data_IF_379510866035
#
_entry.id   IF_379510866035
#
_cell.length_a   1.000
_cell.length_b   1.000
_cell.length_c   1.000
_cell.angle_alpha   90.00
_cell.angle_beta   90.00
_cell.angle_gamma   90.00
#
_symmetry.space_group_name_H-M   'P 1'
#
loop_
_entity.id
_entity.type
_entity.pdbx_description
1 polymer ?
#
# COMPACT_ATOMS: atom_id res chain seq x y z
N UNK A 1 -17.50 45.01 -36.17
CA UNK A 1 -18.68 43.61 -35.67
C UNK A 1 -17.04 42.17 -35.46
N UNK A 2 -17.12 41.66 -34.36
CA UNK A 2 -16.37 41.20 -33.99
C UNK A 2 -16.50 39.76 -34.33
N UNK A 3 -15.00 39.01 -33.58
CA UNK A 3 -14.71 37.71 -33.07
C UNK A 3 -14.59 36.77 -33.77
N UNK A 4 -13.60 36.08 -34.05
CA UNK A 4 -13.76 34.43 -33.48
C UNK A 4 -11.85 34.05 -33.27
N UNK A 5 -11.59 33.87 -31.90
CA UNK A 5 -10.33 33.18 -31.98
C UNK A 5 -10.59 30.94 -31.65
N UNK A 6 -9.61 30.99 -32.21
CA UNK A 6 -9.11 29.66 -32.78
C UNK A 6 -9.23 28.69 -31.28
N UNK A 7 -10.54 28.14 -30.74
CA UNK A 7 -10.49 27.39 -29.81
C UNK A 7 -10.12 25.80 -30.14
N UNK A 8 -9.06 25.51 -30.32
CA UNK A 8 -8.78 24.32 -30.08
C UNK A 8 -9.53 23.20 -29.25
N UNK A 9 -11.55 22.81 -29.57
CA UNK A 9 -12.09 21.84 -28.79
C UNK A 9 -11.63 20.91 -28.29
N UNK A 10 -10.93 21.06 -26.80
CA UNK A 10 -11.12 19.69 -26.00
C UNK A 10 -12.35 18.81 -26.15
N UNK A 11 -11.58 17.56 -26.53
CA UNK A 11 -12.61 16.87 -26.89
C UNK A 11 -12.97 16.12 -25.99
N UNK A 12 -14.10 16.53 -25.16
CA UNK A 12 -15.15 16.42 -24.35
C UNK A 12 -15.24 14.85 -23.97
N UNK A 13 -15.49 14.38 -25.03
CA UNK A 13 -16.09 12.88 -25.28
C UNK A 13 -14.82 12.05 -24.44
N UNK A 14 -13.42 12.35 -24.71
CA UNK A 14 -12.23 11.78 -24.12
C UNK A 14 -12.40 12.05 -22.38
N UNK A 15 -12.52 13.50 -22.32
CA UNK A 15 -12.53 13.66 -20.66
C UNK A 15 -13.82 13.30 -19.82
N UNK A 16 -14.99 12.94 -20.93
CA UNK A 16 -16.09 12.26 -20.40
C UNK A 16 -15.99 10.54 -20.10
N UNK A 17 -15.03 10.20 -21.15
CA UNK A 17 -14.76 8.88 -20.99
C UNK A 17 -13.29 8.34 -19.83
N UNK A 18 -13.21 9.02 -19.77
CA UNK A 18 -12.24 8.82 -18.32
C UNK A 18 -12.68 9.36 -17.09
N UNK A 19 -13.51 10.03 -16.90
CA UNK A 19 -14.55 10.73 -15.59
C UNK A 19 -15.26 9.16 -15.47
N UNK A 20 -15.95 8.27 -16.48
CA UNK A 20 -16.90 7.46 -16.60
C UNK A 20 -15.95 5.89 -16.21
N UNK A 21 -14.74 5.97 -15.77
CA UNK A 21 -13.84 5.10 -15.93
C UNK A 21 -12.98 4.64 -14.39
N UNK A 22 -13.72 6.43 -13.62
CA UNK A 22 -13.16 6.44 -12.36
C UNK A 22 -14.55 5.81 -11.37
N UNK A 23 -14.07 4.74 -10.95
CA UNK A 23 -15.73 4.22 -9.85
C UNK A 23 -15.22 5.37 -8.49
N UNK A 24 -15.65 6.39 -8.23
CA UNK A 24 -15.54 6.76 -6.64
C UNK A 24 -16.74 6.42 -5.99
N UNK A 25 -17.61 5.06 -6.70
CA UNK A 25 -18.42 4.30 -6.04
C UNK A 25 -17.64 3.26 -5.69
N UNK A 26 -18.04 2.06 -4.65
CA UNK A 26 -17.76 0.99 -5.03
C UNK A 26 -19.05 -0.03 -5.52
N UNK A 27 -18.38 -0.68 -6.33
CA UNK A 27 -19.56 -1.39 -7.23
C UNK A 27 -19.44 -3.07 -6.79
N UNK A 28 -20.70 -3.79 -6.39
CA UNK A 28 -21.06 -5.19 -6.11
C UNK A 28 -21.54 -5.85 -6.97
N UNK A 29 -21.17 -7.22 -7.32
CA UNK A 29 -22.56 -8.12 -7.90
C UNK A 29 -23.09 -8.69 -7.38
N UNK A 30 -23.94 -8.24 -7.75
CA UNK A 30 -25.44 -8.85 -6.64
C UNK A 30 -26.23 -9.74 -8.03
N UNK A 31 -27.02 -10.51 -7.76
CA UNK A 31 -27.51 -11.57 -8.51
C UNK A 31 -28.92 -11.38 -8.43
N UNK A 32 -29.79 -11.10 -9.69
CA UNK A 32 -30.81 -10.96 -9.85
C UNK A 32 -31.62 -12.08 -10.39
N UNK A 33 -32.51 -12.57 -9.99
CA UNK A 33 -33.51 -14.08 -10.28
C UNK A 33 -34.61 -13.55 -11.38
N UNK A 34 -34.46 -13.66 -12.67
CA UNK A 34 -35.14 -13.43 -14.20
C UNK A 34 -35.84 -14.59 -13.95
N UNK A 35 -37.22 -14.68 -14.25
CA UNK A 35 -38.49 -15.97 -14.16
C UNK A 35 -38.29 -16.03 -16.22
N UNK A 36 -38.05 -17.13 -16.54
CA UNK A 36 -38.54 -17.29 -18.08
C UNK A 36 -39.62 -17.91 -18.01
N UNK A 37 -41.14 -17.38 -18.42
CA UNK A 37 -41.70 -18.59 -18.92
C UNK A 37 -41.79 -19.38 -20.09
N UNK A 38 -41.75 -20.70 -20.17
CA UNK A 38 -41.77 -21.13 -21.03
C UNK A 38 -43.39 -21.73 -21.51
N UNK A 39 -43.47 -21.76 -23.02
CA UNK A 39 -44.42 -22.34 -23.29
C UNK A 39 -45.17 -23.61 -23.12
N UNK A 40 -44.85 -24.47 -22.04
CA UNK A 40 -44.99 -25.53 -21.36
C UNK A 40 -45.25 -25.60 -19.91
N UNK A 41 -45.48 -24.35 -19.18
CA UNK A 41 -46.10 -24.08 -17.78
C UNK A 41 -44.81 -24.36 -17.13
N UNK A 42 -43.70 -24.40 -17.47
CA UNK A 42 -42.54 -24.51 -16.82
C UNK A 42 -41.63 -22.80 -16.13
N UNK A 43 -41.94 -22.13 -15.36
CA UNK A 43 -41.28 -21.89 -15.07
C UNK A 43 -39.43 -21.99 -14.63
N UNK A 44 -38.74 -21.20 -15.27
CA UNK A 44 -37.05 -21.39 -15.09
C UNK A 44 -36.56 -20.30 -14.37
N UNK A 45 -36.12 -20.08 -13.65
CA UNK A 45 -35.26 -18.97 -12.84
C UNK A 45 -33.95 -19.16 -13.25
N UNK A 46 -33.56 -17.98 -13.67
CA UNK A 46 -32.21 -17.70 -14.28
C UNK A 46 -31.23 -16.67 -13.27
N UNK A 47 -30.40 -16.80 -12.87
CA UNK A 47 -29.45 -16.19 -12.29
C UNK A 47 -28.85 -15.12 -12.76
N UNK A 48 -29.46 -13.70 -12.95
CA UNK A 48 -28.29 -12.94 -13.88
C UNK A 48 -27.71 -11.91 -12.87
N UNK A 49 -26.27 -11.67 -13.18
CA UNK A 49 -25.56 -11.03 -12.48
C UNK A 49 -26.08 -9.12 -12.61
N UNK A 50 -25.98 -8.64 -11.79
CA UNK A 50 -26.07 -6.84 -12.04
C UNK A 50 -25.54 -6.73 -10.97
N UNK A 51 -25.14 -5.45 -11.29
CA UNK A 51 -23.56 -5.03 -11.07
C UNK A 51 -24.98 -3.56 -10.25
N UNK A 52 -24.39 -3.68 -8.63
CA UNK A 52 -25.16 -2.78 -8.24
C UNK A 52 -24.19 -1.69 -7.42
N UNK A 53 -24.55 -0.77 -7.32
CA UNK A 53 -23.73 0.38 -6.49
C UNK A 53 -23.61 -0.20 -5.00
N UNK A 54 -22.53 -0.27 -4.17
CA UNK A 54 -22.97 -0.20 -2.84
C UNK A 54 -22.34 0.56 -2.33
N UNK A 55 -22.92 1.08 -0.62
CA UNK A 55 -22.01 1.90 -0.21
C UNK A 55 -21.31 2.11 0.61
N UNK A 56 -20.03 2.75 0.04
CA UNK A 56 -18.75 2.39 0.22
C UNK A 56 -17.55 3.28 -0.37
N UNK A 57 -16.56 3.74 0.28
CA UNK A 57 -15.44 4.20 -0.69
C UNK A 57 -14.88 3.51 -1.35
N UNK A 58 -14.60 3.91 -2.27
CA UNK A 58 -13.68 3.09 -3.68
C UNK A 58 -12.44 3.58 -3.58
N UNK A 59 -11.50 3.18 -2.23
CA UNK A 59 -10.38 3.80 -2.30
C UNK A 59 -9.06 3.47 -3.18
N UNK A 60 -9.44 1.85 -3.69
CA UNK A 60 -8.50 1.28 -5.05
C UNK A 60 -8.60 2.47 -6.17
N UNK A 61 -10.18 2.75 -6.38
CA UNK A 61 -10.22 3.86 -7.45
C UNK A 61 -9.46 5.51 -7.25
N UNK A 62 -9.95 5.79 -5.99
CA UNK A 62 -9.28 7.17 -5.68
C UNK A 62 -7.74 6.77 -6.02
N UNK A 63 -6.81 5.85 -4.99
CA UNK A 63 -5.48 6.26 -5.64
C UNK A 63 -5.08 5.76 -7.21
N UNK A 64 -6.15 4.76 -8.15
CA UNK A 64 -5.76 5.15 -9.27
C UNK A 64 -5.90 6.26 -9.92
N UNK A 65 -6.65 6.65 -9.79
CA UNK A 65 -7.18 8.26 -10.52
C UNK A 65 -5.90 9.13 -9.79
N UNK A 66 -5.61 9.66 -8.60
CA UNK A 66 -4.47 10.46 -8.18
C UNK A 66 -3.32 9.60 -8.65
N UNK A 67 -2.59 8.47 -9.21
CA UNK A 67 -1.52 8.29 -9.97
C UNK A 67 -1.83 8.73 -10.92
N UNK A 68 -2.79 8.92 -12.28
CA UNK A 68 -2.88 9.41 -13.75
C UNK A 68 -2.90 10.50 -13.63
N UNK A 69 -3.80 11.21 -12.54
CA UNK A 69 -3.86 12.78 -12.27
C UNK A 69 -2.48 13.23 -12.38
N UNK A 70 -1.38 13.04 -11.40
CA UNK A 70 -0.39 12.94 -11.24
C UNK A 70 0.76 12.82 -11.65
N UNK A 71 0.56 11.82 -12.71
CA UNK A 71 1.55 11.37 -13.71
C UNK A 71 1.05 12.84 -15.15
N UNK A 72 -0.63 12.81 -14.99
CA UNK A 72 -0.80 13.89 -16.24
C UNK A 72 0.41 15.00 -16.03
N UNK A 73 -0.56 15.64 -14.28
CA UNK A 73 0.53 16.89 -13.86
C UNK A 73 1.81 16.86 -14.24
N UNK A 74 2.63 15.74 -14.16
CA UNK A 74 4.05 16.30 -14.17
C UNK A 74 3.97 15.82 -15.99
N UNK A 75 3.23 15.63 -16.59
CA UNK A 75 3.46 15.83 -18.10
C UNK A 75 3.60 17.42 -18.89
N UNK A 76 1.92 17.72 -17.95
CA UNK A 76 2.36 19.25 -18.25
C UNK A 76 3.64 20.40 -17.71
N UNK A 77 4.43 19.95 -17.40
CA UNK A 77 5.60 20.38 -17.31
C UNK A 77 4.99 21.96 -16.12
N UNK A 78 5.79 23.43 -17.07
CA UNK A 78 5.72 24.14 -16.03
C UNK A 78 4.53 24.55 -15.81
N UNK A 79 3.22 24.35 -16.67
CA UNK A 79 1.77 24.48 -16.25
C UNK A 79 1.21 23.56 -14.64
N UNK A 80 1.56 22.62 -14.79
CA UNK A 80 1.18 21.75 -14.25
C UNK A 80 1.57 21.80 -12.26
N UNK A 81 2.93 22.65 -12.52
CA UNK A 81 3.73 22.55 -11.15
C UNK A 81 2.79 23.61 -10.02
N UNK A 82 1.73 24.47 -10.55
CA UNK A 82 1.03 25.32 -9.85
C UNK A 82 0.26 24.48 -8.64
N UNK A 83 -0.77 23.34 -9.45
CA UNK A 83 -1.58 22.13 -8.86
C UNK A 83 -0.74 21.40 -8.19
N UNK A 84 0.63 20.69 -8.38
CA UNK A 84 1.37 19.51 -7.98
C UNK A 84 1.69 20.41 -6.51
N UNK A 85 2.11 22.07 -6.27
CA UNK A 85 2.49 22.62 -5.26
C UNK A 85 1.29 22.87 -3.98
N UNK A 86 -0.15 22.97 -4.60
CA UNK A 86 -1.20 23.37 -4.58
C UNK A 86 -1.61 21.91 -3.50
N UNK A 87 -1.31 20.53 -4.49
CA UNK A 87 -1.64 19.35 -3.36
C UNK A 87 -0.55 19.22 -2.45
N UNK A 88 0.56 19.60 -2.77
CA UNK A 88 1.54 18.97 -1.45
C UNK A 88 1.02 20.26 -0.35
N UNK A 89 0.85 21.68 -0.37
CA UNK A 89 0.85 22.17 0.56
C UNK A 89 -0.71 21.28 1.39
N UNK A 90 -1.67 20.73 0.59
CA UNK A 90 -2.74 20.15 1.10
C UNK A 90 -2.72 19.04 2.20
N UNK A 91 -1.30 18.00 1.47
CA UNK A 91 -1.40 17.26 1.83
C UNK A 91 -0.54 17.38 3.33
N UNK A 92 0.32 18.04 3.53
CA UNK A 92 0.79 19.25 4.59
C UNK A 92 0.28 19.31 5.46
N UNK A 93 -0.99 19.88 5.18
CA UNK A 93 -2.02 20.62 6.09
C UNK A 93 -2.90 19.23 6.70
N UNK A 94 -2.94 18.54 5.73
CA UNK A 94 -3.38 17.13 6.18
C UNK A 94 -2.86 16.50 7.38
N UNK A 95 -1.22 16.10 7.22
CA UNK A 95 -0.70 15.62 8.28
C UNK A 95 -0.50 16.46 9.75
N UNK A 96 -0.62 17.62 9.84
CA UNK A 96 -1.09 18.33 10.77
C UNK A 96 -2.38 18.11 11.50
N UNK A 97 -3.78 17.95 10.61
CA UNK A 97 -4.74 17.81 11.14
C UNK A 97 -4.46 16.31 11.91
N UNK A 98 -3.95 15.29 11.03
CA UNK A 98 -3.61 14.07 12.08
C UNK A 98 -2.46 13.98 13.23
N UNK A 99 -2.27 15.10 13.29
CA UNK A 99 -1.74 15.09 14.21
C UNK A 99 -2.59 15.59 15.60
N UNK A 100 -3.37 16.39 15.40
CA UNK A 100 -3.95 16.81 16.31
C UNK A 100 -5.10 15.34 16.52
N UNK A 101 -5.74 14.84 15.63
CA UNK A 101 -6.42 13.57 15.65
C UNK A 101 -5.74 12.41 16.66
N UNK A 102 -4.09 12.36 16.40
CA UNK A 102 -3.69 11.42 17.24
C UNK A 102 -3.41 11.60 18.67
N UNK A 103 -3.66 12.87 18.98
CA UNK A 103 -3.68 13.11 20.66
C UNK A 103 -4.97 12.66 21.01
N UNK A 104 -6.17 12.69 20.69
CA UNK A 104 -7.86 11.63 20.81
C UNK A 104 -7.27 10.85 20.83
N UNK A 105 -6.42 9.90 19.93
CA UNK A 105 -6.95 8.41 20.02
C UNK A 105 -6.91 7.65 21.09
N UNK A 106 -6.34 8.02 22.31
CA UNK A 106 -6.01 7.47 23.49
C UNK A 106 -7.23 6.81 24.56
N UNK A 107 -7.93 8.19 24.21
CA UNK A 107 -9.44 8.09 24.75
C UNK A 107 -10.43 6.99 23.49
N UNK A 108 -10.36 7.26 22.29
CA UNK A 108 -10.67 6.56 21.55
C UNK A 108 -10.81 5.38 21.69
N UNK A 109 -9.54 4.38 21.70
CA UNK A 109 -8.76 3.85 22.02
C UNK A 109 -9.60 2.81 23.44
N UNK A 110 -10.05 3.38 24.43
CA UNK A 110 -10.49 3.12 25.86
C UNK A 110 -12.07 2.70 25.83
N UNK A 111 -12.90 3.38 24.44
CA UNK A 111 -14.64 3.21 24.23
C UNK A 111 -14.66 2.30 23.28
N UNK A 112 -13.38 1.93 22.38
CA UNK A 112 -13.83 0.84 21.50
C UNK A 112 -13.66 -0.49 21.86
N UNK A 113 -12.41 -0.71 23.15
CA UNK A 113 -11.96 -1.80 23.67
C UNK A 113 -12.94 -2.23 24.71
N UNK A 114 -13.85 -1.36 25.53
CA UNK A 114 -14.97 -0.74 26.13
C UNK A 114 -16.14 -1.36 25.77
N UNK A 115 -16.88 -1.56 24.74
CA UNK A 115 -17.36 -1.59 23.77
C UNK A 115 -17.88 -3.01 23.41
N UNK A 116 -16.69 -3.77 23.11
CA UNK A 116 -16.69 -4.96 22.78
C UNK A 116 -16.25 -6.02 23.63
N UNK A 117 -15.75 -5.24 25.00
CA UNK A 117 -15.71 -6.34 26.05
C UNK A 117 -17.76 -6.33 26.41
N UNK A 118 -18.77 -5.41 26.21
CA UNK A 118 -19.96 -5.69 26.68
C UNK A 118 -20.96 -6.43 25.36
N UNK A 119 -20.01 -6.62 24.39
CA UNK A 119 -21.08 -7.28 23.44
C UNK A 119 -20.66 -8.75 23.26
N UNK A 120 -20.03 -9.34 24.47
CA UNK A 120 -19.63 -10.69 24.71
C UNK A 120 -21.16 -11.20 25.38
N UNK A 121 -21.57 -12.61 24.86
CA UNK A 121 -22.43 -13.11 26.43
C UNK A 121 -21.91 -14.32 26.11
N UNK A 122 -21.77 -15.22 26.96
CA UNK A 122 -21.67 -16.76 27.67
C UNK A 122 -20.23 -16.92 27.40
N UNK A 123 -19.53 -17.56 28.44
CA UNK A 123 -18.12 -18.31 27.85
C UNK A 123 -18.10 -19.37 28.10
N UNK A 124 -18.53 -20.40 28.73
CA UNK A 124 -18.14 -21.35 29.26
C UNK A 124 -18.85 -22.56 28.47
N UNK A 125 -19.09 -22.63 27.08
CA UNK A 125 -19.58 -23.73 26.24
C UNK A 125 -18.92 -23.70 25.10
N UNK A 126 -18.54 -22.13 24.52
CA UNK A 126 -17.79 -22.17 23.03
C UNK A 126 -16.25 -22.45 23.64
N UNK A 127 -15.89 -22.19 24.56
CA UNK A 127 -14.35 -21.89 25.06
C UNK A 127 -13.11 -23.06 24.63
N UNK A 128 -13.50 -24.39 24.29
CA UNK A 128 -12.44 -25.69 24.35
C UNK A 128 -12.22 -25.76 22.84
N UNK A 129 -13.38 -25.65 21.91
CA UNK A 129 -12.92 -25.79 20.29
C UNK A 129 -12.76 -24.32 19.70
N UNK A 130 -13.37 -23.01 19.79
CA UNK A 130 -13.17 -22.23 19.49
C UNK A 130 -11.68 -21.45 20.15
N UNK A 131 -11.18 -21.92 21.30
CA UNK A 131 -10.18 -21.40 21.97
C UNK A 131 -8.95 -22.04 21.10
N UNK A 132 -9.01 -22.72 20.33
CA UNK A 132 -8.15 -23.68 19.78
C UNK A 132 -7.90 -23.24 18.61
N UNK A 133 -8.95 -22.81 17.79
CA UNK A 133 -9.30 -21.74 16.81
C UNK A 133 -8.77 -20.35 16.58
N UNK A 134 -9.33 -19.56 17.78
CA UNK A 134 -8.40 -18.24 18.22
C UNK A 134 -7.31 -18.01 18.46
N UNK A 135 -6.44 -19.27 19.29
CA UNK A 135 -5.31 -19.52 19.59
C UNK A 135 -4.04 -20.16 18.04
N UNK A 136 -4.63 -20.81 17.03
CA UNK A 136 -3.85 -21.31 16.17
C UNK A 136 -3.83 -19.77 15.48
N UNK A 137 -5.51 -18.98 15.33
CA UNK A 137 -4.52 -17.80 14.16
C UNK A 137 -3.85 -17.06 14.46
N UNK A 138 -3.76 -16.39 16.50
CA UNK A 138 -3.30 -15.72 16.77
C UNK A 138 -1.70 -16.11 16.97
N UNK A 139 -1.42 -16.92 16.75
CA UNK A 139 -0.27 -17.93 16.59
C UNK A 139 -0.20 -17.70 14.97
N UNK A 140 -0.46 -18.05 14.17
CA UNK A 140 -0.47 -17.66 12.62
C UNK A 140 0.08 -16.32 12.78
N UNK A 141 -0.64 -15.24 13.00
CA UNK A 141 -0.19 -13.85 13.07
C UNK A 141 0.96 -13.38 13.48
N UNK A 142 1.39 -14.02 14.85
CA UNK A 142 2.69 -13.89 15.29
C UNK A 142 3.68 -14.19 15.22
N UNK A 143 3.39 -15.40 14.30
CA UNK A 143 4.66 -15.73 13.57
C UNK A 143 4.67 -15.62 12.47
N UNK A 144 3.94 -14.76 11.67
CA UNK A 144 3.85 -13.97 10.22
C UNK A 144 4.12 -12.74 10.55
N UNK A 145 3.94 -12.13 11.64
CA UNK A 145 4.56 -10.59 12.09
C UNK A 145 5.66 -10.61 12.66
N UNK A 146 6.22 -11.26 13.57
CA UNK A 146 7.20 -11.31 14.62
C UNK A 146 8.36 -11.86 13.89
N UNK A 147 8.14 -13.26 13.13
CA UNK A 147 9.39 -14.26 12.51
C UNK A 147 9.38 -13.45 11.14
N UNK A 148 8.55 -13.86 10.17
CA UNK A 148 8.39 -14.18 8.49
C UNK A 148 8.88 -12.86 7.78
N UNK A 149 7.66 -11.82 8.29
CA UNK A 149 8.24 -10.47 7.68
C UNK A 149 9.32 -9.87 8.11
N UNK A 150 10.05 -9.69 9.80
CA UNK A 150 11.19 -9.09 10.14
C UNK A 150 12.03 -9.97 9.45
N UNK A 151 11.92 -11.22 9.48
CA UNK A 151 13.36 -11.85 8.61
C UNK A 151 13.26 -11.54 7.23
N UNK A 152 12.02 -11.36 6.14
CA UNK A 152 12.08 -10.52 4.91
C UNK A 152 12.44 -9.32 4.85
N UNK A 153 11.90 -8.43 5.86
CA UNK A 153 12.96 -7.12 6.23
C UNK A 153 14.45 -7.43 6.55
N UNK A 154 14.77 -7.96 7.21
CA UNK A 154 16.31 -8.24 7.18
C UNK A 154 17.15 -8.87 6.14
N UNK A 155 16.26 -9.60 5.38
CA UNK A 155 17.20 -10.53 4.26
C UNK A 155 17.42 -9.47 2.91
N UNK A 156 16.49 -8.36 3.19
CA UNK A 156 17.19 -7.45 2.06
C UNK A 156 17.55 -6.22 2.95
N UNK A 157 17.65 -5.68 3.93
CA UNK A 157 18.03 -4.68 3.94
C UNK A 157 19.20 -4.59 5.04
N UNK A 158 19.27 -6.12 5.46
CA UNK A 158 20.26 -6.30 6.46
C UNK A 158 20.65 -5.30 7.96
N UNK A 159 19.18 -5.09 7.99
CA UNK A 159 18.86 -4.24 9.59
C UNK A 159 18.46 -4.79 10.35
N UNK A 160 18.22 -4.12 11.18
CA UNK A 160 16.87 -4.78 12.85
C UNK A 160 15.94 -4.25 12.38
N UNK A 161 15.05 -5.38 12.58
CA UNK A 161 13.83 -5.30 12.09
C UNK A 161 12.57 -4.25 13.07
N UNK A 162 13.33 -5.11 14.32
CA UNK A 162 12.32 -4.92 15.36
C UNK A 162 12.49 -3.11 16.11
N UNK A 163 13.78 -2.73 14.97
CA UNK A 163 14.08 -1.15 15.40
C UNK A 163 13.13 -0.25 14.50
N UNK A 164 12.67 -1.22 13.35
CA UNK A 164 12.06 -0.07 12.97
C UNK A 164 10.64 -0.29 13.45
N UNK A 165 10.22 -1.80 13.57
CA UNK A 165 8.98 -1.73 14.52
C UNK A 165 8.48 -1.13 15.50
N UNK A 166 9.20 -0.93 16.47
CA UNK A 166 9.33 -0.08 17.61
C UNK A 166 9.03 1.39 17.51
N UNK A 167 9.70 2.12 16.08
CA UNK A 167 8.51 3.50 15.68
C UNK A 167 7.62 2.89 14.95
N UNK A 168 6.80 2.16 14.94
CA UNK A 168 5.12 1.70 14.63
C UNK A 168 4.28 1.66 15.97
N UNK A 169 4.89 1.39 17.00
CA UNK A 169 3.81 0.94 18.12
C UNK A 169 2.33 1.56 18.34
N UNK A 170 2.70 3.42 17.73
CA UNK A 170 1.46 3.99 18.14
C UNK A 170 0.12 3.29 16.98
N UNK A 171 0.57 3.55 15.22
CA UNK A 171 -0.39 2.95 14.61
C UNK A 171 -0.63 1.16 15.26
N UNK A 172 0.06 0.55 14.95
CA UNK A 172 -0.05 -0.74 15.41
C UNK A 172 -1.24 -0.57 16.54
N UNK A 173 -1.32 0.04 17.76
CA UNK A 173 -1.98 0.29 18.55
C UNK A 173 -3.44 0.60 18.16
N UNK A 174 -3.71 1.79 17.37
CA UNK A 174 -4.45 2.01 16.68
C UNK A 174 -5.33 0.90 15.81
N UNK A 175 -4.47 0.65 14.99
CA UNK A 175 -4.90 -1.09 14.18
C UNK A 175 -5.47 -1.87 15.09
N UNK A 176 -5.19 -2.23 16.04
CA UNK A 176 -5.73 -3.28 16.85
C UNK A 176 -7.27 -2.42 17.12
N UNK A 177 -6.62 -0.84 18.10
CA UNK A 177 -8.32 -0.69 18.55
C UNK A 177 -9.27 -0.62 17.78
N UNK A 178 -9.19 0.12 15.94
CA UNK A 178 -9.62 0.16 15.46
C UNK A 178 -10.29 -0.96 14.38
N UNK A 179 -9.85 -1.51 14.17
CA UNK A 179 -9.71 -3.07 13.33
C UNK A 179 -9.68 -2.72 11.77
N UNK A 180 -9.04 -1.38 12.01
CA UNK A 180 -8.83 -0.89 10.66
C UNK A 180 -7.86 -0.17 9.60
N UNK A 181 -7.48 -1.22 8.83
CA UNK A 181 -5.87 -0.79 7.53
C UNK A 181 -6.28 1.11 7.68
N UNK A 182 -7.66 1.53 6.77
CA UNK A 182 -7.41 2.45 6.16
C UNK A 182 -7.53 3.34 7.29
N UNK A 183 -8.29 3.42 8.28
CA UNK A 183 -8.43 4.07 9.59
C UNK A 183 -7.37 4.26 10.04
N UNK A 184 -6.20 3.88 10.10
CA UNK A 184 -4.43 3.92 10.65
C UNK A 184 -3.92 4.43 9.60
N UNK A 185 -4.20 4.65 8.58
CA UNK A 185 -3.18 4.99 7.00
C UNK A 185 -2.52 6.06 7.60
N UNK A 186 -3.33 7.31 7.82
CA UNK A 186 -2.79 8.45 8.50
C UNK A 186 -2.06 8.93 9.77
N UNK A 187 -1.97 7.78 10.70
CA UNK A 187 -1.15 7.49 11.92
C UNK A 187 0.11 6.84 11.11
N UNK A 188 0.00 5.59 10.23
CA UNK A 188 0.92 4.85 9.61
C UNK A 188 2.30 5.76 8.85
N UNK A 189 1.76 6.75 7.79
CA UNK A 189 2.24 7.31 7.36
C UNK A 189 2.91 8.73 7.91
N UNK A 190 2.05 9.06 9.41
CA UNK A 190 3.36 9.92 9.94
C UNK A 190 4.45 9.37 10.65
N UNK A 191 4.20 8.24 11.30
CA UNK A 191 5.25 7.55 12.05
C UNK A 191 5.97 7.09 11.30
N UNK A 192 5.47 6.24 10.24
CA UNK A 192 7.00 5.70 9.06
C UNK A 192 8.28 6.89 8.93
N UNK A 193 7.05 8.44 8.47
CA UNK A 193 8.38 9.25 7.78
C UNK A 193 9.07 10.20 9.01
N UNK A 194 8.22 10.02 10.27
CA UNK A 194 8.98 10.91 11.52
C UNK A 194 10.01 10.00 12.15
N UNK A 195 9.04 9.12 12.66
CA UNK A 195 10.43 7.93 13.61
C UNK A 195 11.11 6.91 12.72
N UNK A 196 10.69 6.79 11.59
CA UNK A 196 11.87 5.52 10.46
C UNK A 196 12.70 6.28 9.47
N UNK A 197 12.06 7.24 9.29
CA UNK A 197 13.15 8.07 8.02
C UNK A 197 12.21 7.49 6.65
N UNK A 198 11.59 7.03 6.51
CA UNK A 198 11.17 6.89 5.03
C UNK A 198 10.69 8.13 4.21
N UNK A 199 11.43 7.85 3.28
CA UNK A 199 10.77 9.02 1.72
C UNK A 199 9.57 8.99 1.82
N UNK A 200 9.30 10.71 2.34
CA UNK A 200 7.25 11.07 2.12
C UNK A 200 7.08 10.12 0.49
N UNK A 201 7.99 10.07 -0.83
CA UNK A 201 6.95 9.69 -1.56
C UNK A 201 6.91 8.02 -1.70
N UNK A 202 7.48 7.36 -1.15
CA UNK A 202 7.35 5.76 -0.72
C UNK A 202 6.45 5.51 0.02
N UNK A 203 6.27 6.34 0.93
CA UNK A 203 5.25 5.88 2.25
C UNK A 203 3.80 6.25 1.76
N UNK A 204 3.83 7.80 1.07
CA UNK A 204 2.37 7.69 0.64
C UNK A 204 2.04 7.67 -0.58
N UNK A 205 2.74 6.72 -1.32
CA UNK A 205 2.54 5.66 -2.60
C UNK A 205 2.03 4.32 -2.16
N UNK A 206 3.28 4.09 -1.51
CA UNK A 206 3.04 2.19 -0.87
C UNK A 206 2.02 2.16 -0.08
N UNK A 207 1.48 2.82 1.10
CA UNK A 207 0.52 2.59 2.28
C UNK A 207 -0.87 3.00 1.81
N UNK A 208 -0.89 3.42 0.85
CA UNK A 208 -2.36 3.86 0.80
C UNK A 208 -2.91 2.56 -0.53
N UNK A 209 -1.57 2.07 -1.25
CA UNK A 209 -2.21 0.75 -2.03
C UNK A 209 -2.44 -0.53 -0.93
N UNK A 210 -1.23 -0.59 -0.32
CA UNK A 210 -1.07 -1.49 0.72
C UNK A 210 -1.90 -1.76 1.98
N UNK A 211 -2.70 -0.81 2.32
CA UNK A 211 -3.88 -0.69 3.21
C UNK A 211 -5.17 -1.61 2.26
N UNK A 212 -4.90 -1.59 1.11
CA UNK A 212 -6.47 -2.47 0.25
C UNK A 212 -6.09 -3.78 -0.53
N UNK A 213 -4.66 -3.88 -0.72
CA UNK A 213 -4.00 -5.06 -1.54
C UNK A 213 -3.47 -5.92 -0.66
N UNK A 214 -2.88 -5.76 0.25
CA UNK A 214 -1.65 -6.03 0.99
C UNK A 214 -2.62 -7.09 2.50
N UNK A 215 -3.16 -7.99 2.18
CA UNK A 215 -3.92 -8.34 3.65
C UNK A 215 -3.61 -9.77 3.76
N UNK A 216 -2.35 -9.55 4.36
CA UNK A 216 -1.70 -11.17 4.66
C UNK A 216 -2.48 -11.46 6.14
N UNK A 217 -2.50 -10.82 6.95
CA UNK A 217 -3.49 -11.32 8.44
C UNK A 217 -5.03 -12.11 7.98
N UNK A 218 -5.55 -11.31 6.48
CA UNK A 218 -6.74 -12.32 6.03
C UNK A 218 -6.81 -12.60 5.42
N UNK A 219 -5.73 -13.53 5.09
CA UNK A 219 -5.21 -14.60 4.00
C UNK A 219 -5.11 -15.71 5.18
N UNK A 220 -4.29 -15.33 5.98
CA UNK A 220 -3.91 -16.07 7.66
C UNK A 220 -5.27 -16.81 7.82
N UNK A 221 -6.31 -15.66 8.17
CA UNK A 221 -7.02 -15.95 9.17
C UNK A 221 -8.27 -16.62 8.26
N UNK A 222 -8.29 -16.33 6.73
CA UNK A 222 -8.97 -17.22 5.84
C UNK A 222 -9.23 -18.82 5.90
N UNK A 223 -7.29 -19.19 5.60
CA UNK A 223 -7.51 -20.20 5.48
C UNK A 223 -7.31 -20.85 7.15
N UNK A 224 -6.93 -20.24 8.21
CA UNK A 224 -7.16 -21.04 9.48
C UNK A 224 -8.88 -21.56 9.55
N UNK A 225 -9.59 -20.53 8.95
CA UNK A 225 -11.09 -20.91 9.14
C UNK A 225 -11.20 -22.18 8.53
N UNK A 226 -10.90 -21.53 7.34
CA UNK A 226 -11.73 -22.96 6.15
C UNK A 226 -11.11 -24.23 6.71
N UNK A 227 -10.03 -24.57 7.43
CA UNK A 227 -9.46 -25.86 7.65
C UNK A 227 -10.06 -25.67 9.15
N UNK A 228 -10.44 -24.95 9.77
CA UNK A 228 -11.21 -25.10 11.05
C UNK A 228 -12.85 -25.75 10.99
N UNK A 229 -13.46 -25.42 10.13
CA UNK A 229 -14.58 -25.60 9.55
C UNK A 229 -14.49 -27.10 8.72
N UNK A 230 -13.88 -27.54 8.00
CA UNK A 230 -13.15 -28.98 7.24
C UNK A 230 -13.12 -29.92 8.43
N UNK A 231 -12.25 -29.71 9.53
CA UNK A 231 -12.15 -30.63 10.89
C UNK A 231 -13.57 -30.28 11.45
N UNK A 232 -14.80 -29.04 11.66
CA UNK A 232 -15.46 -29.22 12.36
C UNK A 232 -16.83 -30.76 11.44
N UNK A 233 -16.74 -30.86 10.41
CA UNK A 233 -17.38 -31.08 9.74
C UNK A 233 -16.95 -32.70 9.70
N UNK A 234 -16.15 -32.71 10.16
CA UNK A 234 -15.22 -34.15 9.92
C UNK A 234 -14.09 -34.37 8.62
N UNK A 235 -14.31 -33.76 7.64
CA UNK A 235 -13.85 -33.95 6.43
C UNK A 235 -12.62 -33.93 6.57
N UNK A 236 -11.96 -34.83 6.10
CA UNK A 236 -9.91 -34.58 5.85
C UNK A 236 -9.81 -33.91 4.33
N UNK A 237 -9.19 -32.57 4.29
CA UNK A 237 -8.88 -32.21 3.49
C UNK A 237 -7.88 -32.65 2.41
N UNK A 238 -8.17 -33.23 1.27
CA UNK A 238 -6.69 -33.52 0.02
C UNK A 238 -6.23 -32.27 -0.04
N UNK A 239 -4.88 -32.81 -0.73
CA UNK A 239 -3.91 -31.89 -0.84
C UNK A 239 -4.56 -30.72 -1.93
N UNK A 240 -5.26 -31.39 -3.10
CA UNK A 240 -5.88 -30.30 -4.19
C UNK A 240 -6.93 -28.89 -3.44
N UNK A 241 -7.79 -29.88 -2.32
CA UNK A 241 -8.41 -28.52 -1.48
C UNK A 241 -7.76 -28.00 -0.85
N UNK A 242 -6.60 -28.19 -0.28
CA UNK A 242 -5.28 -27.65 0.71
C UNK A 242 -4.95 -26.00 -0.79
N UNK A 243 -4.76 -26.95 -1.66
CA UNK A 243 -4.14 -25.73 -2.86
C UNK A 243 -5.30 -24.89 -3.36
N UNK A 244 -6.49 -25.15 -3.25
CA UNK A 244 -7.73 -24.37 -3.76
C UNK A 244 -7.52 -23.65 -2.47
N UNK A 245 -8.11 -23.79 -1.23
CA UNK A 245 -8.13 -22.84 -0.05
C UNK A 245 -6.87 -21.65 -0.12
N UNK A 246 -5.81 -22.33 -0.42
CA UNK A 246 -4.60 -21.05 -0.64
C UNK A 246 -4.52 -20.32 -1.30
N UNK A 247 -5.23 -20.72 -2.52
CA UNK A 247 -5.01 -19.70 -4.29
C UNK A 247 -6.01 -18.50 -3.69
N UNK A 248 -7.47 -19.76 -3.44
CA UNK A 248 -8.58 -18.75 -3.37
C UNK A 248 -8.82 -17.58 -2.44
N UNK A 249 -7.93 -17.77 -1.02
CA UNK A 249 -7.50 -17.18 0.21
C UNK A 249 -6.79 -15.91 -0.45
N UNK A 250 -5.63 -16.22 -0.74
CA UNK A 250 -4.96 -15.41 -1.61
C UNK A 250 -5.11 -14.40 -2.56
N UNK A 251 -6.42 -14.99 -3.13
CA UNK A 251 -6.70 -13.88 -4.34
C UNK A 251 -7.84 -13.30 -3.61
N UNK A 252 -8.44 -13.43 -3.02
CA UNK A 252 -9.98 -13.16 -2.19
C UNK A 252 -9.25 -12.14 -0.68
N UNK A 253 -8.37 -11.77 -0.37
CA UNK A 253 -7.65 -11.31 0.64
C UNK A 253 -7.31 -10.17 0.02
N UNK A 254 -6.72 -10.12 -1.60
CA UNK A 254 -6.86 -8.56 -2.03
C UNK A 254 -7.99 -7.88 -2.33
N UNK A 255 -9.05 -8.96 -3.10
CA UNK A 255 -10.55 -8.22 -3.36
C UNK A 255 -11.29 -8.33 -2.20
N UNK A 256 -11.28 -8.05 -0.66
CA UNK A 256 -11.94 -7.81 0.17
C UNK A 256 -11.79 -6.24 0.47
N UNK A 257 -11.02 -5.62 -0.58
CA UNK A 257 -11.04 -3.87 0.30
C UNK A 257 -12.66 -3.66 -0.11
N UNK A 258 -13.04 -3.27 1.10
CA UNK A 258 -14.29 -1.63 1.54
C UNK A 258 -15.72 -2.72 1.34
N UNK A 259 -15.21 -4.11 1.60
CA UNK A 259 -17.04 -4.60 1.75
C UNK A 259 -17.46 -4.42 3.43
N UNK A 260 -18.08 -4.08 4.32
CA UNK A 260 -18.27 -4.03 5.40
C UNK A 260 -18.94 -5.77 5.71
N UNK A 261 -18.06 -5.95 7.01
CA UNK A 261 -17.96 -7.61 6.79
C UNK A 261 -17.39 -8.73 5.92
N UNK A 262 -16.52 -8.10 5.17
CA UNK A 262 -15.95 -9.01 4.22
C UNK A 262 -15.52 -10.03 4.10
N UNK A 263 -14.76 -10.05 5.60
CA UNK A 263 -13.79 -11.45 5.69
C UNK A 263 -15.35 -12.57 6.28
N UNK A 264 -16.22 -12.38 5.98
CA UNK A 264 -17.25 -13.94 6.49
C UNK A 264 -17.70 -14.46 4.81
N UNK A 265 -17.94 -12.93 4.00
CA UNK A 265 -18.76 -13.64 2.77
C UNK A 265 -17.15 -14.02 2.07
N UNK A 266 -15.76 -13.92 2.29
CA UNK A 266 -14.58 -15.02 1.50
C UNK A 266 -14.85 -16.02 2.14
N UNK A 267 -15.05 -16.43 3.10
CA UNK A 267 -14.57 -17.36 3.73
C UNK A 267 -15.46 -18.69 3.57
N UNK A 268 -16.97 -18.13 3.10
CA UNK A 268 -17.79 -18.78 2.45
C UNK A 268 -18.07 -19.06 1.11
N UNK A 269 -17.03 -17.88 0.09
CA UNK A 269 -16.61 -18.70 -1.43
C UNK A 269 -15.50 -19.84 -1.43
N UNK A 270 -14.33 -19.82 -0.21
CA UNK A 270 -13.48 -20.94 -0.28
C UNK A 270 -14.34 -22.00 0.12
N UNK A 271 -15.34 -21.95 1.12
CA UNK A 271 -15.56 -23.40 1.76
C UNK A 271 -16.70 -24.26 0.73
N UNK A 272 -17.37 -22.76 -0.10
CA UNK A 272 -17.93 -23.53 -1.53
C UNK A 272 -16.58 -23.78 -2.59
N UNK A 273 -16.37 -23.72 -2.91
CA UNK A 273 -14.90 -23.58 -3.72
C UNK A 273 -14.13 -25.07 -3.23
N UNK A 274 -14.16 -25.81 -2.26
CA UNK A 274 -13.98 -26.60 -2.03
C UNK A 274 -15.26 -27.91 -1.44
N UNK A 275 -16.70 -27.62 -1.45
CA UNK A 275 -17.77 -27.99 -1.22
C UNK A 275 -17.88 -28.51 0.04
N UNK A 276 -17.77 -27.69 1.05
CA UNK A 276 -18.09 -27.88 2.28
C UNK A 276 -19.70 -26.93 2.57
N UNK A 277 -20.07 -27.32 3.72
CA UNK A 277 -21.21 -26.64 4.29
C UNK A 277 -20.82 -25.36 5.25
N UNK A 278 -21.36 -24.08 4.82
CA UNK A 278 -21.17 -23.37 5.65
C UNK A 278 -22.00 -22.67 7.15
N UNK A 279 -22.71 -24.19 7.14
CA UNK A 279 -23.44 -24.18 8.76
C UNK A 279 -22.75 -23.45 9.79
N UNK A 280 -21.02 -24.09 10.13
CA UNK A 280 -20.47 -23.61 10.90
C UNK A 280 -19.30 -21.83 10.47
N UNK A 281 -20.32 -21.23 9.64
CA UNK A 281 -19.89 -19.81 9.71
C UNK A 281 -20.37 -19.15 10.61
N UNK A 282 -21.28 -19.22 11.21
CA UNK A 282 -21.52 -18.39 12.26
C UNK A 282 -21.13 -18.43 13.66
N UNK A 283 -20.32 -19.51 13.80
CA UNK A 283 -19.22 -19.65 14.82
C UNK A 283 -17.96 -18.94 14.82
N UNK A 284 -17.57 -18.64 13.63
CA UNK A 284 -16.76 -17.76 12.94
C UNK A 284 -16.60 -16.32 13.37
N UNK A 285 -17.92 -16.08 13.15
CA UNK A 285 -18.76 -14.53 13.25
C UNK A 285 -18.47 -14.45 14.81
N UNK A 286 -18.61 -15.51 15.33
CA UNK A 286 -18.97 -14.66 17.02
C UNK A 286 -17.50 -14.52 17.81
N UNK A 287 -16.80 -15.00 17.14
CA UNK A 287 -15.29 -14.97 17.43
C UNK A 287 -14.15 -14.16 16.83
N UNK A 288 -14.82 -13.50 15.63
CA UNK A 288 -14.19 -13.14 14.86
C UNK A 288 -13.41 -11.50 15.09
N UNK A 289 -14.38 -10.83 16.28
CA UNK A 289 -13.69 -9.38 16.98
C UNK A 289 -12.45 -9.39 17.45
N UNK A 290 -12.13 -10.96 18.35
CA UNK A 290 -10.82 -10.47 18.66
C UNK A 290 -9.96 -11.07 17.88
N UNK A 291 -10.02 -11.81 16.57
CA UNK A 291 -9.35 -12.46 15.56
C UNK A 291 -8.93 -10.86 14.32
N UNK A 292 -10.00 -10.23 14.06
CA UNK A 292 -9.69 -9.23 13.25
C UNK A 292 -8.32 -8.23 13.55
N UNK A 293 -8.57 -8.16 15.14
CA UNK A 293 -7.84 -7.02 15.52
C UNK A 293 -6.20 -7.49 15.33
N UNK A 294 -5.78 -8.78 15.19
CA UNK A 294 -4.77 -9.44 15.31
C UNK A 294 -4.30 -9.58 13.53
N UNK A 295 -4.94 -9.65 13.20
CA UNK A 295 -5.53 -9.55 11.65
C UNK A 295 -5.14 -8.09 10.81
N UNK A 296 -5.87 -7.40 11.34
CA UNK A 296 -5.53 -5.76 11.03
C UNK A 296 -3.77 -5.03 11.48
N UNK A 297 -3.72 -5.55 12.37
CA UNK A 297 -2.01 -5.67 12.73
C UNK A 297 -0.89 -5.58 12.22
N UNK A 298 -1.02 -6.94 11.83
CA UNK A 298 -1.07 -7.89 10.86
C UNK A 298 -0.36 -7.65 9.49
N UNK A 299 -1.73 -6.62 8.89
CA UNK A 299 -2.03 -6.21 6.97
C UNK A 299 -0.88 -4.73 7.75
N UNK A 300 -1.13 -4.26 8.64
CA UNK A 300 -0.37 -2.48 8.32
C UNK A 300 0.92 -2.97 8.69
N UNK A 301 1.71 -3.98 9.35
CA UNK A 301 3.00 -4.22 9.45
C UNK A 301 3.48 -4.82 8.49
N UNK A 302 2.59 -5.63 7.40
CA UNK A 302 3.17 -5.83 6.21
C UNK A 302 3.88 -4.69 4.97
N UNK A 303 2.48 -3.67 5.17
CA UNK A 303 2.71 -2.39 4.58
C UNK A 303 4.05 -1.71 4.92
N UNK A 304 4.11 -1.82 6.21
CA UNK A 304 5.09 -0.07 6.68
C UNK A 304 6.73 -0.64 6.45
N UNK A 305 6.71 -2.47 6.62
CA UNK A 305 8.03 -3.01 6.28
C UNK A 305 8.19 -3.03 5.00
N UNK A 306 7.09 -3.35 3.73
CA UNK A 306 7.19 -2.90 2.45
C UNK A 306 7.92 -1.73 1.93
N UNK A 307 7.21 -0.63 2.37
CA UNK A 307 7.60 0.55 2.41
C UNK A 307 8.76 0.96 2.76
N UNK A 308 9.59 0.31 4.05
CA UNK A 308 10.83 0.26 4.41
C UNK A 308 11.95 -0.81 3.44
N UNK A 309 11.65 -1.39 3.17
CA UNK A 309 12.09 -2.27 2.26
C UNK A 309 12.39 -1.97 0.80
N UNK A 310 11.30 -0.96 0.13
CA UNK A 310 11.59 -0.40 -0.79
C UNK A 310 12.32 1.09 -1.05
N UNK A 311 12.49 1.18 0.56
CA UNK A 311 13.08 2.66 0.49
C UNK A 311 14.57 2.71 0.31
N UNK A 312 14.92 1.12 1.03
CA UNK A 312 16.30 0.47 1.13
C UNK A 312 16.98 0.58 0.02
N UNK A 313 15.85 -0.35 -0.71
CA UNK A 313 16.91 -0.85 -2.36
C UNK A 313 16.97 0.55 -3.34
N UNK A 314 15.35 1.68 -3.08
CA UNK A 314 15.69 3.21 -3.71
C UNK A 314 16.83 3.46 -3.56
N UNK A 315 17.48 3.54 -2.27
CA UNK A 315 18.68 4.37 -1.59
C UNK A 315 19.65 3.36 -2.55
N UNK A 316 20.07 2.39 -2.40
CA UNK A 316 21.34 1.80 -2.66
C UNK A 316 21.19 1.93 -4.50
N UNK A 317 19.92 1.67 -5.19
CA UNK A 317 20.27 2.26 -6.48
C UNK A 317 20.49 3.48 -6.64
N UNK A 318 19.99 4.29 -6.11
CA UNK A 318 20.65 5.86 -6.16
C UNK A 318 22.14 5.98 -6.33
N UNK A 319 22.89 5.52 -4.94
CA UNK A 319 23.90 5.39 -4.82
C UNK A 319 24.77 4.72 -5.87
N UNK A 320 24.55 3.99 -6.35
CA UNK A 320 25.12 2.99 -7.06
C UNK A 320 25.04 3.73 -8.57
N UNK A 321 23.76 4.49 -8.90
CA UNK A 321 23.88 5.41 -10.03
C UNK A 321 24.88 6.72 -9.83
N UNK A 322 24.83 7.26 -8.79
CA UNK A 322 25.88 8.56 -8.32
C UNK A 322 27.40 7.85 -8.55
N UNK A 323 27.78 6.71 -7.93
CA UNK A 323 29.05 6.44 -8.07
C UNK A 323 29.42 6.05 -9.92
N UNK A 324 28.62 5.40 -10.42
CA UNK A 324 28.38 5.16 -11.85
C UNK A 324 28.81 6.73 -13.01
N UNK A 325 28.20 7.85 -12.40
CA UNK A 325 28.02 9.03 -12.89
C UNK A 325 29.58 10.05 -12.39
N UNK A 326 29.89 9.41 -11.36
CA UNK A 326 31.48 9.93 -10.77
C UNK A 326 32.34 9.22 -11.77
N UNK A 327 32.14 7.97 -11.75
CA UNK A 327 33.14 7.35 -12.55
C UNK A 327 33.67 7.81 -13.66
N UNK A 328 32.35 7.73 -14.63
CA UNK A 328 32.09 8.49 -15.99
C UNK A 328 32.91 9.75 -16.03
N UNK A 329 32.52 10.37 -14.99
CA UNK A 329 33.11 11.97 -15.25
C UNK A 329 34.69 11.88 -14.83
N UNK A 330 35.09 10.99 -13.78
CA UNK A 330 36.96 10.59 -13.68
C UNK A 330 37.49 10.43 -14.92
N UNK A 331 36.55 9.04 -15.65
CA UNK A 331 37.48 8.95 -17.15
C UNK A 331 37.23 9.94 -18.06
N UNK A 332 36.34 10.98 -18.14
CA UNK A 332 36.60 11.74 -19.34
C UNK A 332 37.22 13.26 -18.77
N UNK A 333 37.53 13.12 -17.92
CA UNK A 333 38.65 14.39 -17.67
C UNK A 333 40.15 14.00 -17.63
N UNK A 334 40.91 12.27 -17.64
CA UNK A 334 42.09 12.08 -17.79
C UNK A 334 42.26 12.27 -19.29
N UNK A 335 41.54 12.02 -20.57
CA UNK A 335 40.97 11.99 -22.01
C UNK A 335 41.43 13.41 -22.50
N UNK A 336 41.16 14.22 -22.19
CA UNK A 336 41.31 15.45 -22.99
C UNK A 336 42.86 16.04 -22.87
N UNK A 337 43.95 15.77 -22.00
CA UNK A 337 45.18 16.49 -21.58
C UNK A 337 46.05 15.46 -22.89
N UNK A 338 46.46 14.48 -23.90
CA UNK A 338 46.70 14.10 -24.53
C UNK A 338 45.89 13.93 -25.78
N UNK A 339 46.11 14.46 -26.99
CA UNK A 339 47.61 14.68 -27.82
C UNK A 339 47.60 15.67 -28.52
N UNK A 340 48.80 16.86 -28.23
CA UNK A 340 49.38 17.62 -28.97
C UNK A 340 50.02 16.89 -30.36
N UNK A 341 49.75 17.03 -31.19
CA UNK A 341 50.31 16.22 -32.29
C UNK A 341 51.41 16.98 -32.58
N UNK A 342 52.73 16.86 -32.75
CA UNK A 342 53.58 18.02 -33.08
C UNK A 342 54.04 17.50 -34.30
N UNK A 343 53.24 17.74 -35.83
CA UNK A 343 53.93 17.53 -37.10
C UNK A 343 55.48 18.06 -37.14
N UNK A 344 56.34 17.12 -37.78
CA UNK A 344 57.72 17.34 -38.05
C UNK A 344 58.06 18.20 -38.86
N UNK A 345 57.60 19.31 -39.64
CA UNK A 345 57.79 19.77 -40.53
C UNK A 345 57.27 21.10 -41.01
N UNK A 346 57.99 22.28 -40.63
CA UNK A 346 57.91 23.47 -41.45
C UNK A 346 59.46 24.20 -40.67
N UNK A 347 60.72 24.70 -40.97
CA UNK A 347 61.77 25.49 -40.54
C UNK A 347 61.15 26.90 -40.79
N UNK A 348 61.25 27.55 -39.97
CA UNK A 348 62.47 28.80 -39.94
C UNK A 348 61.53 30.29 -38.98
N UNK A 349 62.35 30.35 -37.91
CA UNK A 349 62.82 31.84 -37.74
C UNK A 349 62.55 32.61 -36.59
N UNK A 350 62.85 32.32 -35.51
CA UNK A 350 62.39 34.33 -34.46
C UNK A 350 63.71 35.27 -35.23
N UNK A 351 62.85 36.51 -34.56
CA UNK A 351 63.56 37.15 -33.45
C UNK A 351 62.73 37.60 -32.62
N UNK A 352 63.36 37.96 -31.11
CA UNK A 352 63.56 39.40 -30.30
C UNK A 352 62.37 39.38 -29.31
N UNK A 353 62.31 39.65 -27.89
CA UNK A 353 63.24 40.02 -26.85
C UNK A 353 62.53 39.68 -25.64
N UNK A 354 62.82 40.72 -24.68
CA UNK A 354 62.42 39.76 -23.13
C UNK A 354 62.03 40.96 -22.46
N UNK A 355 60.84 40.55 -21.26
CA UNK A 355 60.79 41.65 -20.22
C UNK A 355 60.75 40.32 -18.97
N UNK A 356 60.92 40.07 -18.07
CA UNK A 356 60.95 39.64 -17.06
C UNK A 356 60.08 40.53 -15.54
N UNK A 357 59.06 39.86 -14.85
CA UNK A 357 59.18 40.15 -13.34
C UNK A 357 58.55 39.34 -12.66
N UNK A 358 58.54 39.12 -11.56
CA UNK A 358 58.04 38.34 -10.89
C UNK A 358 56.75 38.89 -9.74
N UNK A 359 56.35 37.91 -8.61
CA UNK A 359 54.74 38.38 -7.83
C UNK A 359 54.69 39.69 -7.09
N UNK A 360 53.77 39.93 -6.57
CA UNK A 360 53.34 40.79 -5.73
C UNK A 360 52.48 40.10 -4.45
N UNK A 361 52.97 39.65 -3.21
CA UNK A 361 52.10 39.28 -2.43
C UNK A 361 51.00 40.41 -1.41
N UNK A 362 50.10 39.30 -0.88
CA UNK A 362 49.29 39.53 -0.27
C UNK A 362 48.69 40.80 0.58
N UNK A 363 47.20 41.02 0.75
CA UNK A 363 46.69 41.48 1.65
C UNK A 363 45.52 40.48 2.14
N UNK A 364 45.63 40.42 3.71
CA UNK A 364 44.32 40.26 4.81
C UNK A 364 43.42 41.78 4.95
N UNK A 365 42.56 41.79 4.99
CA UNK A 365 41.48 42.53 5.82
C UNK A 365 39.88 41.92 5.71
N UNK A 366 39.32 41.32 6.62
CA UNK A 366 38.37 41.92 7.94
C UNK A 366 37.36 42.00 7.99
N UNK A 367 36.41 41.53 8.30
CA UNK A 367 34.95 42.28 9.04
C UNK A 367 33.84 42.38 8.53
N UNK A 368 32.99 41.57 8.19
CA UNK A 368 31.62 41.82 8.89
C UNK A 368 30.61 40.51 8.75
#
# INVERSE_FOLDING_TARGET
MPSEPLGGSIDCSLTMAFLHFLPLYQSATNYTMVSHNTSSGNVTYEKVPVVTDIEGMNILGLVLFALVLGVALKKLGPEGEELIRFFNSFNEATMVLVSWIMWYVPIGITFLIGSKIVEMKDIITLVTSLGKYIFASILGHIIHGGIVLPLVYFAFTRKNPYRFLLGLLTPFATAFATCSSSATLPSMMKCIEENNGVDKRISRFILPIGATVNMDGAAIFQCVAAVFIAQLNNVDLNAGQIFTILVTATASSVGAAGVPAGGVLTIAIILEAIGLSTEYLSLILAVDWIVDRTTTVVNVEGDALGAGILNHLNQKAMKKGEQELQEVKVEAIPNCKSEEETSPLVTHQNPAGPVAIAPELESKESVL
#
